data_IF_396784198246
#
_entry.id   IF_396784198246
#
_cell.length_a   1.000
_cell.length_b   1.000
_cell.length_c   1.000
_cell.angle_alpha   90.00
_cell.angle_beta   90.00
_cell.angle_gamma   90.00
#
_symmetry.space_group_name_H-M   'P 1'
#
loop_
_entity.id
_entity.type
_entity.pdbx_description
1 polymer ?
#
# COMPACT_ATOMS: atom_id res chain seq x y z
N UNK A 1 -12.96 5.12 -15.74
CA UNK A 1 -11.43 4.91 -15.38
C UNK A 1 -10.88 5.93 -16.34
N UNK A 2 -10.24 7.09 -16.28
CA UNK A 2 -9.92 8.25 -17.50
C UNK A 2 -9.05 7.77 -18.49
N UNK A 3 -8.26 6.32 -18.25
CA UNK A 3 -7.39 5.61 -19.49
C UNK A 3 -8.21 4.79 -20.08
N UNK A 4 -9.92 4.85 -19.97
CA UNK A 4 -10.94 4.40 -21.24
C UNK A 4 -10.73 5.22 -22.26
N UNK A 5 -9.97 6.65 -21.50
CA UNK A 5 -10.37 8.06 -23.03
C UNK A 5 -9.20 8.57 -23.71
N UNK A 6 -8.22 7.54 -23.63
CA UNK A 6 -6.83 8.36 -24.35
C UNK A 6 -6.42 8.59 -25.77
N UNK A 7 -8.01 7.66 -26.50
CA UNK A 7 -7.42 8.02 -27.63
C UNK A 7 -8.95 9.12 -28.24
N UNK A 8 -9.45 9.79 -27.22
CA UNK A 8 -10.33 10.34 -27.43
C UNK A 8 -9.55 11.83 -27.50
N UNK A 9 -10.72 13.37 -28.17
CA UNK A 9 -10.11 14.66 -28.25
C UNK A 9 -9.32 14.76 -26.45
N UNK A 10 -8.88 15.62 -26.78
CA UNK A 10 -7.66 16.69 -25.78
C UNK A 10 -9.02 17.03 -24.75
N UNK A 11 -10.07 17.55 -25.14
CA UNK A 11 -11.11 18.00 -24.42
C UNK A 11 -11.75 16.85 -23.56
N UNK A 12 -11.90 16.00 -24.02
CA UNK A 12 -12.88 14.61 -23.92
C UNK A 12 -11.88 14.22 -22.74
N UNK A 13 -10.64 14.04 -22.61
CA UNK A 13 -9.41 13.41 -22.04
C UNK A 13 -9.80 14.38 -20.56
N UNK A 14 -9.61 15.82 -20.81
CA UNK A 14 -9.35 16.84 -19.70
C UNK A 14 -10.82 16.67 -19.01
N UNK A 15 -11.82 16.67 -19.54
CA UNK A 15 -13.44 16.43 -18.73
C UNK A 15 -13.21 14.68 -18.02
N UNK A 16 -13.02 14.12 -18.58
CA UNK A 16 -12.63 12.58 -18.21
C UNK A 16 -11.42 12.65 -16.52
N UNK A 17 -10.46 13.15 -16.54
CA UNK A 17 -9.63 13.27 -15.62
C UNK A 17 -10.37 14.75 -14.41
N UNK A 18 -10.83 15.06 -14.42
CA UNK A 18 -11.57 16.39 -13.42
C UNK A 18 -12.86 15.38 -13.05
N UNK A 19 -13.14 14.56 -13.68
CA UNK A 19 -14.62 13.80 -12.92
C UNK A 19 -14.19 12.55 -12.46
N UNK A 20 -12.84 12.41 -12.80
CA UNK A 20 -12.37 11.40 -12.03
C UNK A 20 -11.21 11.81 -11.01
N UNK A 21 -10.89 12.77 -10.79
CA UNK A 21 -10.04 13.45 -9.53
C UNK A 21 -11.22 13.82 -8.51
N UNK A 22 -12.12 14.55 -8.58
CA UNK A 22 -14.01 14.20 -7.93
C UNK A 22 -13.70 13.34 -7.03
N UNK A 23 -13.84 12.17 -8.00
CA UNK A 23 -14.10 10.82 -7.84
C UNK A 23 -13.50 10.29 -6.48
N UNK A 24 -12.18 10.38 -6.91
CA UNK A 24 -10.96 9.85 -6.18
C UNK A 24 -10.78 11.07 -4.62
N UNK A 25 -11.29 11.93 -4.69
CA UNK A 25 -11.46 13.31 -3.34
C UNK A 25 -12.65 12.93 -2.56
N UNK A 26 -13.66 12.78 -3.29
CA UNK A 26 -14.93 12.08 -2.59
C UNK A 26 -14.32 10.83 -1.91
N UNK A 27 -13.78 9.78 -2.21
CA UNK A 27 -14.06 8.66 -1.71
C UNK A 27 -12.25 8.67 -0.62
N UNK A 28 -11.66 9.40 -1.28
CA UNK A 28 -10.93 9.79 0.22
C UNK A 28 -11.50 10.02 1.17
N UNK A 29 -12.39 11.27 0.96
CA UNK A 29 -12.96 12.23 2.14
C UNK A 29 -13.84 10.84 3.09
N UNK A 30 -14.59 10.50 2.17
CA UNK A 30 -15.80 9.56 2.94
C UNK A 30 -15.24 8.00 3.33
N UNK A 31 -13.81 7.95 3.27
CA UNK A 31 -13.39 6.75 3.73
C UNK A 31 -12.39 7.02 5.14
N UNK A 32 -12.04 8.48 5.09
CA UNK A 32 -10.56 8.61 5.93
C UNK A 32 -11.36 9.47 6.97
N UNK A 33 -11.74 9.59 8.03
CA UNK A 33 -12.36 10.83 9.31
C UNK A 33 -11.46 11.90 9.46
N UNK A 34 -10.51 11.76 9.35
CA UNK A 34 -9.59 12.87 9.32
C UNK A 34 -9.47 13.67 8.12
N UNK A 35 -9.89 12.79 6.95
CA UNK A 35 -10.05 13.85 5.85
C UNK A 35 -11.04 14.11 5.44
N UNK A 36 -12.66 14.66 6.31
CA UNK A 36 -13.50 14.62 6.33
C UNK A 36 -13.48 16.09 6.97
N UNK A 37 -12.79 15.90 8.26
CA UNK A 37 -12.46 17.09 8.95
C UNK A 37 -11.94 18.13 8.46
N UNK A 38 -10.17 17.72 7.58
CA UNK A 38 -9.67 18.98 6.85
C UNK A 38 -10.57 19.15 5.69
N UNK A 39 -11.61 18.37 5.03
CA UNK A 39 -12.34 19.07 3.84
C UNK A 39 -13.53 20.02 4.32
N UNK A 40 -14.12 19.63 5.52
CA UNK A 40 -15.00 20.37 6.44
C UNK A 40 -13.99 21.80 6.96
N UNK A 41 -12.97 22.07 7.13
CA UNK A 41 -12.33 23.12 7.35
C UNK A 41 -12.25 24.09 6.03
N UNK A 42 -11.72 22.88 5.09
CA UNK A 42 -11.69 23.67 4.23
C UNK A 42 -12.74 24.07 3.54
N UNK A 43 -13.89 23.93 3.26
CA UNK A 43 -14.95 24.40 2.94
C UNK A 43 -15.36 25.82 3.87
N UNK A 44 -15.05 25.74 5.04
CA UNK A 44 -15.73 26.95 5.89
C UNK A 44 -14.67 27.67 5.36
N UNK A 45 -13.40 27.81 5.18
CA UNK A 45 -12.13 28.73 4.47
C UNK A 45 -12.84 29.38 3.21
N UNK A 46 -13.71 28.64 2.22
CA UNK A 46 -13.99 28.92 1.16
C UNK A 46 -13.50 27.99 0.07
N UNK A 47 -13.24 27.04 0.20
CA UNK A 47 -12.18 26.26 -0.49
C UNK A 47 -12.79 25.16 -0.93
N UNK A 48 -13.79 25.07 -2.18
CA UNK A 48 -14.29 23.67 -2.63
C UNK A 48 -13.86 22.40 -2.88
N UNK A 49 -12.60 22.45 -2.82
CA UNK A 49 -11.98 21.03 -2.71
C UNK A 49 -10.47 21.11 -1.94
N UNK A 50 -10.42 20.23 -2.16
CA UNK A 50 -8.90 19.53 -1.52
C UNK A 50 -8.01 19.80 -2.35
N UNK A 51 -6.61 20.51 -1.85
CA UNK A 51 -5.56 21.23 -2.60
C UNK A 51 -4.90 20.05 -2.55
N UNK A 52 -3.61 19.35 -3.48
CA UNK A 52 -2.02 18.51 -3.51
C UNK A 52 -1.74 18.73 -2.34
N UNK A 53 -1.55 19.68 -1.78
CA UNK A 53 -0.87 20.01 -0.42
C UNK A 53 -1.93 18.89 1.04
N UNK A 54 -3.10 19.28 0.46
CA UNK A 54 -4.02 18.72 1.70
C UNK A 54 -4.26 16.92 1.74
N UNK A 55 -4.12 16.83 -0.01
CA UNK A 55 -3.71 15.31 -0.06
C UNK A 55 -1.82 14.62 0.46
N UNK A 56 -1.33 15.51 0.61
CA UNK A 56 -0.09 14.98 1.08
C UNK A 56 0.23 14.97 2.66
N UNK A 57 -0.77 15.93 2.87
CA UNK A 57 -0.59 16.12 4.34
C UNK A 57 -1.58 14.95 5.22
N UNK A 58 -3.16 14.69 4.70
CA UNK A 58 -3.63 13.23 4.79
C UNK A 58 -2.98 11.79 4.70
N UNK A 59 -1.84 12.27 3.78
CA UNK A 59 -0.67 11.02 3.56
C UNK A 59 0.11 10.68 4.54
N UNK A 60 0.80 11.73 4.76
CA UNK A 60 1.41 12.26 6.25
C UNK A 60 0.91 11.90 7.47
N UNK A 61 -0.72 11.98 7.30
CA UNK A 61 -1.29 11.66 8.79
C UNK A 61 -1.61 10.58 9.06
N UNK A 62 -1.86 9.49 7.50
CA UNK A 62 -1.95 8.10 7.08
C UNK A 62 -0.46 7.23 7.52
N UNK A 63 0.84 7.76 7.98
CA UNK A 63 2.17 7.74 8.39
C UNK A 63 2.39 8.06 9.91
N UNK A 64 1.38 9.51 10.66
CA UNK A 64 1.44 9.85 11.68
C UNK A 64 0.75 9.37 12.66
N UNK A 65 -0.30 8.37 12.03
CA UNK A 65 -1.33 7.61 12.94
C UNK A 65 -0.20 6.91 12.96
N UNK A 66 0.19 7.09 14.58
CA UNK A 66 0.99 6.19 15.37
C UNK A 66 -0.12 5.05 15.42
N UNK A 67 0.31 3.81 15.09
CA UNK A 67 -0.43 2.38 15.00
C UNK A 67 -0.66 2.39 16.81
N UNK A 68 -1.34 2.82 17.29
CA UNK A 68 -2.15 2.28 18.81
C UNK A 68 -2.21 1.04 18.76
N UNK A 69 -1.95 0.30 17.47
CA UNK A 69 -1.57 -1.05 17.77
C UNK A 69 -0.02 -1.15 18.69
N UNK A 70 -0.46 -1.71 19.99
CA UNK A 70 0.54 -2.25 20.66
C UNK A 70 1.73 -3.21 19.49
N UNK A 71 2.75 -2.87 19.49
CA UNK A 71 3.43 -3.83 18.27
C UNK A 71 3.57 -4.93 18.82
N UNK A 72 3.00 -5.81 17.93
CA UNK A 72 3.02 -7.31 18.03
C UNK A 72 3.46 -7.66 19.35
N UNK A 73 3.37 -8.36 20.22
CA UNK A 73 4.08 -8.92 21.41
C UNK A 73 4.94 -9.93 21.09
N UNK A 74 4.61 -10.35 19.71
CA UNK A 74 6.00 -11.10 19.16
C UNK A 74 6.79 -10.33 17.97
N UNK A 75 7.96 -9.93 17.71
CA UNK A 75 8.25 -10.03 16.83
C UNK A 75 8.06 -10.52 15.53
N UNK A 76 7.92 -9.90 14.23
CA UNK A 76 7.87 -10.51 12.91
C UNK A 76 8.81 -11.78 13.03
N UNK A 77 8.80 -12.81 13.04
CA UNK A 77 10.27 -13.60 13.04
C UNK A 77 10.90 -13.12 12.33
N UNK A 78 12.39 -13.12 13.42
CA UNK A 78 13.18 -12.66 12.66
C UNK A 78 13.94 -13.55 11.74
N UNK A 79 14.34 -12.68 10.39
CA UNK A 79 15.35 -13.95 9.47
C UNK A 79 16.77 -14.51 9.84
N UNK A 80 16.58 -15.41 10.79
CA UNK A 80 17.36 -16.37 10.79
C UNK A 80 17.46 -16.78 9.66
N UNK A 81 16.46 -16.76 8.22
CA UNK A 81 15.91 -17.56 7.32
C UNK A 81 15.72 -16.14 5.99
N UNK A 82 16.48 -15.24 6.06
CA UNK A 82 16.34 -14.25 5.13
C UNK A 82 15.75 -15.16 3.90
N UNK A 83 14.46 -13.96 3.45
CA UNK A 83 14.06 -14.50 1.65
C UNK A 83 15.48 -14.77 0.83
N UNK A 84 15.94 -13.83 0.87
CA UNK A 84 17.25 -13.40 -0.31
C UNK A 84 18.17 -14.62 -0.44
N UNK A 85 18.29 -15.44 1.13
CA UNK A 85 19.56 -15.85 1.49
C UNK A 85 18.34 -18.09 0.96
N UNK A 86 16.83 -17.59 0.45
CA UNK A 86 16.49 -18.70 -0.05
C UNK A 86 16.45 -18.55 -1.51
N UNK A 87 16.24 -17.64 -2.29
CA UNK A 87 16.61 -17.19 -3.76
C UNK A 87 17.74 -18.19 -4.16
N UNK A 88 17.30 -18.92 -5.66
CA UNK A 88 18.60 -19.26 -6.20
C UNK A 88 18.90 -18.16 -7.77
N UNK A 89 17.75 -17.43 -7.54
CA UNK A 89 17.88 -16.86 -8.93
C UNK A 89 18.06 -15.00 -8.56
N UNK A 90 18.70 -14.44 -9.11
CA UNK A 90 18.86 -13.11 -8.83
C UNK A 90 17.36 -12.09 -9.31
N UNK A 91 16.96 -12.17 -10.22
CA UNK A 91 15.20 -11.57 -9.75
C UNK A 91 14.77 -12.21 -9.09
N UNK A 92 14.77 -13.17 -7.99
CA UNK A 92 14.34 -13.85 -6.86
C UNK A 92 14.60 -13.30 -5.85
N UNK A 93 15.90 -12.84 -5.84
CA UNK A 93 16.54 -12.17 -4.96
C UNK A 93 16.13 -10.55 -5.12
N UNK A 94 15.52 -9.69 -5.81
CA UNK A 94 15.41 -8.50 -6.24
C UNK A 94 14.06 -8.20 -5.48
N UNK A 95 13.42 -9.51 -5.58
CA UNK A 95 11.99 -9.57 -5.19
C UNK A 95 11.85 -9.76 -3.66
N UNK A 96 12.46 -10.69 -3.02
CA UNK A 96 12.89 -11.40 -1.80
C UNK A 96 13.55 -9.79 -1.10
N UNK A 97 14.68 -9.26 -1.42
CA UNK A 97 15.26 -7.72 -0.84
C UNK A 97 13.70 -6.65 -0.22
N UNK A 98 13.16 -6.85 -1.18
CA UNK A 98 11.84 -5.94 -1.68
C UNK A 98 10.92 -5.86 -0.28
N UNK A 99 10.64 -7.32 -0.29
CA UNK A 99 9.73 -8.21 0.54
C UNK A 99 9.81 -7.70 1.91
N UNK A 100 11.62 -8.02 2.37
CA UNK A 100 12.11 -8.24 3.72
C UNK A 100 12.39 -6.34 3.87
N UNK A 101 12.18 -5.34 3.22
CA UNK A 101 12.61 -3.88 3.58
C UNK A 101 10.69 -3.59 3.98
N UNK A 102 9.80 -4.38 3.08
CA UNK A 102 8.47 -4.06 3.23
C UNK A 102 7.69 -4.25 4.73
N UNK A 103 8.62 -5.33 5.20
CA UNK A 103 8.58 -6.15 6.24
C UNK A 103 9.19 -5.45 7.17
N UNK A 104 10.48 -4.61 7.67
CA UNK A 104 11.42 -4.04 8.38
C UNK A 104 10.26 -2.47 8.35
N UNK A 105 9.80 -1.85 6.95
CA UNK A 105 8.59 -0.69 7.49
C UNK A 105 7.21 -0.76 7.85
N UNK A 106 7.31 -2.23 8.12
CA UNK A 106 5.83 -2.60 8.57
C UNK A 106 4.71 -2.35 7.73
N UNK A 107 5.16 -2.63 6.73
CA UNK A 107 4.11 -2.59 5.33
C UNK A 107 3.46 -3.50 4.94
N UNK A 108 2.71 -4.31 5.76
CA UNK A 108 2.73 -5.44 5.82
C UNK A 108 1.75 -5.96 4.89
N UNK A 109 0.62 -5.47 4.54
CA UNK A 109 -0.42 -5.08 3.22
C UNK A 109 0.59 -5.72 2.34
N UNK A 110 1.73 -4.91 1.70
CA UNK A 110 2.31 -4.63 0.34
C UNK A 110 3.28 -6.23 0.58
N UNK A 111 3.87 -6.19 1.72
CA UNK A 111 4.36 -7.23 1.73
C UNK A 111 4.33 -8.26 1.34
N UNK A 112 2.79 -8.61 1.71
CA UNK A 112 2.02 -9.59 1.43
C UNK A 112 1.58 -10.14 0.26
N UNK A 113 1.41 -9.01 -0.64
CA UNK A 113 0.94 -9.35 -2.03
C UNK A 113 2.38 -9.43 -2.61
N UNK A 114 3.58 -8.88 -2.37
CA UNK A 114 4.83 -9.28 -3.13
C UNK A 114 5.36 -10.54 -2.68
N UNK A 115 4.85 -11.56 -1.64
CA UNK A 115 5.21 -12.86 -1.18
C UNK A 115 5.04 -13.90 -1.72
N UNK A 116 3.69 -13.65 -2.94
CA UNK A 116 2.95 -14.36 -3.83
C UNK A 116 3.41 -14.27 -4.96
N UNK A 117 4.56 -12.89 -5.12
CA UNK A 117 5.34 -13.16 -6.82
C UNK A 117 6.77 -14.07 -6.44
N UNK A 118 7.08 -14.03 -5.25
CA UNK A 118 8.37 -15.02 -4.72
C UNK A 118 7.73 -16.41 -4.92
N UNK A 119 6.70 -17.07 -5.12
CA UNK A 119 6.72 -18.31 -5.25
C UNK A 119 6.32 -18.16 -7.07
N UNK A 120 5.64 -17.39 -7.57
CA UNK A 120 5.99 -17.43 -9.24
C UNK A 120 6.97 -17.10 -10.00
N UNK A 121 8.14 -16.52 -9.07
CA UNK A 121 9.61 -16.42 -9.53
C UNK A 121 10.49 -17.65 -9.50
N UNK A 122 10.18 -18.56 -8.33
CA UNK A 122 10.97 -19.54 -8.34
C UNK A 122 9.43 -21.00 -7.57
N UNK A 123 8.78 -21.39 -8.48
CA UNK A 123 8.13 -22.18 -7.77
C UNK A 123 8.29 -23.39 -7.62
N UNK A 124 9.02 -23.68 -7.57
CA UNK A 124 9.97 -25.77 -7.44
C UNK A 124 10.95 -24.98 -6.63
N UNK A 125 10.90 -24.33 -5.66
CA UNK A 125 11.71 -23.85 -4.15
C UNK A 125 11.27 -24.22 -2.86
N UNK A 126 10.71 -25.00 -2.46
CA UNK A 126 10.11 -25.91 -1.01
C UNK A 126 10.72 -24.37 -0.06
N UNK A 127 12.22 -24.53 -0.24
CA UNK A 127 12.31 -23.09 0.97
C UNK A 127 11.74 -21.98 0.90
N UNK A 128 11.29 -20.85 -0.08
CA UNK A 128 10.44 -20.02 -0.05
C UNK A 128 9.15 -20.27 0.05
N UNK A 129 8.68 -21.15 -0.28
CA UNK A 129 7.20 -21.86 -0.39
C UNK A 129 7.23 -21.69 1.00
N UNK A 130 7.41 -22.32 2.22
CA UNK A 130 7.48 -22.71 3.14
C UNK A 130 8.01 -21.09 4.21
N UNK A 131 8.96 -20.31 3.77
CA UNK A 131 9.00 -19.38 4.04
C UNK A 131 7.66 -18.47 3.87
N UNK A 132 7.12 -18.51 2.85
CA UNK A 132 6.12 -17.45 2.11
C UNK A 132 4.85 -17.91 2.84
N UNK A 133 4.65 -19.19 2.97
CA UNK A 133 3.19 -19.39 3.66
C UNK A 133 3.67 -18.97 5.42
N UNK A 134 4.73 -19.51 6.24
CA UNK A 134 4.94 -18.54 7.54
C UNK A 134 4.50 -17.65 7.49
N UNK A 135 4.81 -16.71 6.77
CA UNK A 135 4.79 -15.29 6.65
C UNK A 135 2.98 -14.89 6.30
N UNK A 136 3.22 -15.15 5.61
CA UNK A 136 1.52 -14.76 5.17
C UNK A 136 0.51 -14.96 5.81
N UNK A 137 0.55 -16.19 6.72
CA UNK A 137 -0.22 -16.37 7.65
C UNK A 137 0.15 -15.63 8.95
N UNK A 138 1.70 -14.86 9.33
CA UNK A 138 1.65 -14.05 10.49
C UNK A 138 0.97 -12.58 9.77
N UNK A 139 1.38 -12.25 8.56
CA UNK A 139 0.37 -11.13 8.09
C UNK A 139 -0.85 -10.87 7.24
N UNK A 140 -1.31 -12.22 7.33
CA UNK A 140 -2.88 -12.21 7.48
C UNK A 140 -3.78 -12.25 8.67
N UNK A 141 -2.83 -12.16 9.42
CA UNK A 141 -3.43 -12.09 11.19
C UNK A 141 -3.15 -10.82 12.22
N UNK A 142 -2.22 -10.39 11.46
CA UNK A 142 -1.82 -8.48 11.11
C UNK A 142 -2.53 -7.72 10.50
N UNK A 143 -2.87 -8.09 9.75
CA UNK A 143 -3.13 -7.22 8.20
C UNK A 143 -4.74 -7.28 8.36
N UNK A 144 -5.86 -7.93 9.23
CA UNK A 144 -6.79 -8.00 9.70
C UNK A 144 -7.36 -7.48 10.85
N UNK A 145 -5.81 -6.80 11.60
CA UNK A 145 -6.99 -5.94 13.00
C UNK A 145 -6.40 -4.68 12.30
#
# INVERSE_FOLDING_TARGET
HPDRHLDEEPEVQAAAKRVFERGVEAYTVLRNPAAVELYDQRLREGALRLSAEDFQRLERFRGAGRSTLRPPSRPPPTPEDAFVSAMKTPDGKIVAERVERLIQEQRYREAYLQVGLLETVEPDNPAVRKRADKIAAYLKRVGQR
#
